data_IF_343282454243
#
_entry.id   IF_343282454243
#
_cell.length_a   1.000
_cell.length_b   1.000
_cell.length_c   1.000
_cell.angle_alpha   90.00
_cell.angle_beta   90.00
_cell.angle_gamma   90.00
#
_symmetry.space_group_name_H-M   'P 1'
#
loop_
_entity.id
_entity.type
_entity.pdbx_description
1 polymer ?
#
# COMPACT_ATOMS: atom_id res chain seq x y z
N UNK A 1 -2.81 -11.72 -7.09
CA UNK A 1 -1.27 -12.27 -6.63
C UNK A 1 -0.83 -13.03 -7.47
N UNK A 2 -1.00 -14.69 -7.31
CA UNK A 2 -0.19 -15.55 -7.96
C UNK A 2 0.07 -15.48 -9.70
N UNK A 3 -0.71 -14.80 -10.16
CA UNK A 3 -0.54 -14.26 -11.57
C UNK A 3 0.70 -13.36 -11.77
N UNK A 4 0.89 -12.57 -11.18
CA UNK A 4 1.85 -11.26 -10.71
C UNK A 4 2.89 -11.93 -10.53
N UNK A 5 3.17 -12.75 -9.63
CA UNK A 5 4.10 -13.76 -9.54
C UNK A 5 5.04 -14.18 -10.20
N UNK A 6 3.79 -15.49 -10.79
CA UNK A 6 3.61 -16.35 -12.20
C UNK A 6 4.83 -15.41 -13.22
N UNK A 7 3.99 -14.27 -13.91
CA UNK A 7 4.95 -13.24 -14.49
C UNK A 7 6.00 -12.83 -14.17
N UNK A 8 5.97 -11.93 -13.13
CA UNK A 8 7.55 -11.84 -12.47
C UNK A 8 8.47 -12.82 -12.41
N UNK A 9 8.64 -14.07 -12.52
CA UNK A 9 9.50 -15.15 -12.30
C UNK A 9 9.63 -15.17 -14.08
N UNK A 10 8.32 -15.89 -14.92
CA UNK A 10 9.22 -16.05 -15.96
C UNK A 10 10.14 -15.14 -16.80
N UNK A 11 9.93 -13.94 -16.61
CA UNK A 11 10.53 -12.28 -17.33
C UNK A 11 11.83 -12.64 -16.68
N UNK A 12 12.04 -13.23 -15.38
CA UNK A 12 13.15 -13.13 -15.02
C UNK A 12 14.26 -14.32 -15.35
N UNK A 13 15.39 -14.42 -16.28
CA UNK A 13 15.91 -15.43 -16.78
C UNK A 13 16.94 -14.71 -15.58
N UNK A 14 17.53 -15.43 -14.94
CA UNK A 14 18.60 -15.44 -14.30
C UNK A 14 19.70 -16.76 -14.44
N UNK A 15 21.21 -16.03 -14.50
CA UNK A 15 22.31 -17.75 -14.78
C UNK A 15 22.63 -17.67 -13.11
N UNK A 16 23.83 -19.02 -13.13
CA UNK A 16 24.33 -19.14 -11.77
C UNK A 16 23.37 -20.29 -10.88
N UNK A 17 24.12 -20.02 -9.65
CA UNK A 17 24.25 -21.36 -9.11
C UNK A 17 22.48 -20.76 -7.96
N UNK A 18 22.07 -22.60 -8.21
CA UNK A 18 20.44 -22.32 -7.43
C UNK A 18 19.93 -21.37 -6.46
N UNK A 19 21.19 -20.95 -5.60
CA UNK A 19 20.46 -20.26 -4.47
C UNK A 19 20.38 -18.94 -4.52
N UNK A 20 21.65 -18.82 -5.87
CA UNK A 20 21.80 -17.08 -6.15
C UNK A 20 20.61 -16.72 -7.06
N UNK A 21 20.09 -17.80 -7.71
CA UNK A 21 18.84 -17.61 -8.59
C UNK A 21 17.68 -17.13 -7.39
N UNK A 22 17.52 -18.11 -7.06
CA UNK A 22 16.46 -18.18 -5.92
C UNK A 22 16.48 -16.62 -4.97
N UNK A 23 17.24 -16.77 -4.47
CA UNK A 23 17.41 -14.94 -3.47
C UNK A 23 17.20 -13.78 -4.33
N UNK A 24 17.29 -13.52 -5.82
CA UNK A 24 17.78 -12.69 -6.87
C UNK A 24 15.73 -12.83 -7.23
N UNK A 25 15.27 -14.19 -7.63
CA UNK A 25 13.95 -13.93 -7.78
C UNK A 25 13.31 -13.52 -6.51
N UNK A 26 13.10 -13.64 -5.30
CA UNK A 26 12.46 -13.05 -3.91
C UNK A 26 12.88 -11.63 -3.88
N UNK A 27 14.13 -11.41 -3.88
CA UNK A 27 14.40 -9.82 -4.04
C UNK A 27 14.01 -8.95 -4.80
N UNK A 28 13.57 -9.25 -6.14
CA UNK A 28 12.91 -8.31 -6.98
C UNK A 28 11.82 -8.76 -7.30
N UNK A 29 11.31 -10.41 -7.34
CA UNK A 29 9.63 -9.94 -6.78
C UNK A 29 9.25 -9.03 -5.33
N UNK A 30 9.77 -8.93 -4.39
CA UNK A 30 9.40 -8.16 -3.14
C UNK A 30 9.67 -6.19 -3.69
N UNK A 31 10.43 -6.07 -4.30
CA UNK A 31 10.73 -4.93 -4.93
C UNK A 31 9.44 -4.35 -5.78
N UNK A 32 9.02 -5.46 -6.82
CA UNK A 32 7.87 -5.30 -7.87
C UNK A 32 6.65 -5.57 -7.05
N UNK A 33 6.26 -5.92 -6.39
CA UNK A 33 4.91 -6.51 -5.32
C UNK A 33 4.59 -4.62 -4.52
N UNK A 34 6.15 -4.33 -4.33
CA UNK A 34 5.71 -2.45 -3.91
C UNK A 34 5.59 -2.15 -4.50
N UNK A 35 6.19 -1.73 -6.05
CA UNK A 35 5.77 -1.02 -6.62
C UNK A 35 4.68 -1.06 -7.12
N UNK A 36 3.98 -2.34 -7.45
CA UNK A 36 2.28 -2.71 -7.81
C UNK A 36 1.35 -2.33 -7.12
N UNK A 37 1.53 -2.63 -5.13
CA UNK A 37 0.62 -1.89 -4.29
C UNK A 37 0.81 -0.31 -4.25
N UNK A 38 2.17 0.63 -4.44
CA UNK A 38 1.77 1.98 -4.77
C UNK A 38 1.52 2.16 -6.18
N UNK A 39 1.44 1.87 -7.15
CA UNK A 39 0.81 1.74 -8.22
C UNK A 39 -0.88 1.58 -8.37
N UNK A 40 -1.60 0.50 -7.80
CA UNK A 40 -3.00 0.07 -7.16
C UNK A 40 -3.51 0.98 -6.12
N UNK A 41 -3.07 1.07 -5.54
CA UNK A 41 -3.31 1.44 -4.19
C UNK A 41 -2.85 3.28 -3.79
N UNK A 42 -2.46 3.75 -4.12
CA UNK A 42 -1.62 4.57 -4.02
C UNK A 42 -0.69 4.45 -2.84
N UNK A 43 -0.49 5.86 -1.73
CA UNK A 43 -0.12 5.91 -0.82
C UNK A 43 -1.08 5.82 0.43
N UNK A 44 -1.19 4.15 0.41
CA UNK A 44 -2.45 3.57 1.66
C UNK A 44 -2.27 4.64 2.90
N UNK A 45 -0.99 4.38 3.91
CA UNK A 45 -0.89 5.29 4.61
C UNK A 45 -0.94 6.34 4.94
N UNK A 46 -0.50 7.18 4.49
CA UNK A 46 -1.49 8.69 4.00
C UNK A 46 -2.74 8.69 3.68
N UNK A 47 -3.52 8.26 2.73
CA UNK A 47 -4.81 7.88 2.78
C UNK A 47 -5.38 7.77 4.29
N UNK A 48 -4.87 6.66 4.70
CA UNK A 48 -5.50 6.52 6.21
C UNK A 48 -5.44 7.74 7.51
N UNK A 49 -4.19 8.13 7.11
CA UNK A 49 -4.19 9.42 8.14
C UNK A 49 -4.85 11.16 7.38
N UNK A 50 -5.27 10.26 6.18
CA UNK A 50 -6.60 12.04 5.80
C UNK A 50 -7.25 11.43 6.44
N UNK A 51 -8.39 10.46 6.32
CA UNK A 51 -9.51 9.88 6.46
C UNK A 51 -9.67 10.29 8.26
N UNK A 52 -8.44 9.54 9.08
CA UNK A 52 -8.68 9.82 10.07
C UNK A 52 -8.86 11.30 11.11
N UNK A 53 -8.20 12.51 9.77
CA UNK A 53 -8.01 13.77 10.06
C UNK A 53 -9.27 14.49 10.07
N UNK A 54 -10.04 13.78 8.73
CA UNK A 54 -11.33 14.30 8.32
C UNK A 54 -12.43 13.91 9.45
N UNK A 55 -12.10 12.47 9.96
CA UNK A 55 -13.21 11.78 11.22
C UNK A 55 -13.02 13.22 12.08
N UNK A 56 -11.86 13.32 12.75
CA UNK A 56 -11.46 14.04 14.05
C UNK A 56 -12.37 15.47 13.61
N UNK A 57 -12.01 16.16 12.65
CA UNK A 57 -12.22 17.86 12.21
C UNK A 57 -13.82 17.46 12.32
N UNK A 58 -14.51 16.25 11.99
CA UNK A 58 -16.01 15.94 11.51
C UNK A 58 -16.56 15.47 13.48
N UNK A 59 -15.56 15.46 14.46
CA UNK A 59 -16.47 14.70 15.58
C UNK A 59 -16.07 16.50 16.33
N UNK A 60 -14.92 17.31 16.57
CA UNK A 60 -14.80 18.27 16.71
C UNK A 60 -16.22 19.20 16.28
N UNK A 61 -16.64 19.40 15.18
CA UNK A 61 -17.53 20.52 14.55
C UNK A 61 -19.01 19.57 15.41
N UNK A 62 -19.50 18.56 15.13
CA UNK A 62 -20.43 17.68 15.65
C UNK A 62 -20.68 18.44 16.95
N UNK A 63 -19.26 18.30 18.27
CA UNK A 63 -19.36 18.71 19.56
C UNK A 63 -19.57 20.75 19.16
N UNK A 64 -19.40 21.06 18.90
CA UNK A 64 -19.68 22.61 18.47
C UNK A 64 -20.75 23.07 17.95
N UNK A 65 -21.65 21.77 17.28
CA UNK A 65 -22.87 21.99 17.46
C UNK A 65 -23.65 21.74 18.24
N UNK A 66 -23.52 20.95 18.70
CA UNK A 66 -24.13 20.86 20.45
C UNK A 66 -24.13 21.24 21.03
N UNK A 67 -23.22 22.41 21.39
CA UNK A 67 -22.39 23.78 22.33
C UNK A 67 -23.62 24.81 22.03
N UNK A 68 -23.49 24.78 20.76
CA UNK A 68 -23.91 26.14 20.43
C UNK A 68 -25.96 26.57 20.87
N UNK A 69 -25.84 27.09 21.14
CA UNK A 69 -27.48 27.39 21.72
C UNK A 69 -28.32 26.94 20.58
N UNK A 70 -29.30 26.33 20.94
CA UNK A 70 -30.49 26.10 20.35
C UNK A 70 -32.09 27.39 20.22
N UNK A 71 -31.28 28.36 18.96
CA UNK A 71 -31.99 29.04 18.90
C UNK A 71 -32.83 29.02 18.30
#
# INVERSE_FOLDING_TARGET
FKRFVQECWTYMQLGGWGGYVLKEKIKRLRRRLKEWNKEHFGDTFKKVKQIQEELSRLEENSIDRQLSPLE
#
